data_IF_352186148179
#
_entry.id   IF_352186148179
#
_cell.length_a   1.000
_cell.length_b   1.000
_cell.length_c   1.000
_cell.angle_alpha   90.00
_cell.angle_beta   90.00
_cell.angle_gamma   90.00
#
_symmetry.space_group_name_H-M   'P 1'
#
loop_
_entity.id
_entity.type
_entity.pdbx_description
1 polymer ?
#
# COMPACT_ATOMS: atom_id res chain seq x y z
N UNK A 1 33.06 -31.40 5.66
CA UNK A 1 32.42 -30.62 6.01
C UNK A 1 31.53 -29.83 5.60
N UNK A 2 30.59 -29.89 5.26
CA UNK A 2 29.74 -29.04 4.22
C UNK A 2 29.04 -27.63 5.16
N UNK A 3 29.89 -26.04 5.04
CA UNK A 3 29.32 -25.29 5.90
C UNK A 3 27.87 -24.45 4.75
N UNK A 4 27.12 -24.92 5.11
CA UNK A 4 25.47 -24.15 5.05
C UNK A 4 25.98 -22.64 5.34
N UNK A 5 26.37 -21.65 4.40
CA UNK A 5 26.87 -20.69 4.38
C UNK A 5 25.31 -19.88 4.81
N UNK A 6 24.94 -19.20 5.49
CA UNK A 6 23.64 -18.62 5.29
C UNK A 6 23.53 -17.19 4.69
N UNK A 7 23.65 -17.21 3.35
CA UNK A 7 23.17 -15.81 2.47
C UNK A 7 22.15 -14.87 2.92
N UNK A 8 22.61 -14.07 3.71
CA UNK A 8 22.22 -13.13 4.70
C UNK A 8 22.04 -12.26 3.55
N UNK A 9 20.98 -11.28 3.50
CA UNK A 9 20.98 -9.87 2.45
C UNK A 9 20.54 -8.89 3.00
N UNK A 10 21.44 -7.82 2.96
CA UNK A 10 21.49 -6.48 3.55
C UNK A 10 20.88 -5.58 2.65
N UNK A 11 19.83 -4.85 3.14
CA UNK A 11 19.35 -3.75 2.40
C UNK A 11 19.13 -2.30 3.54
N UNK A 12 19.24 -1.12 2.65
CA UNK A 12 18.89 -0.08 3.05
C UNK A 12 17.39 0.37 3.56
N UNK A 13 17.19 -0.43 2.47
CA UNK A 13 15.32 0.30 2.05
C UNK A 13 14.50 -1.02 1.35
N UNK A 14 13.18 -1.30 1.61
CA UNK A 14 12.48 -2.24 1.33
C UNK A 14 12.12 -2.20 -0.47
N UNK A 15 12.20 -1.01 -0.85
CA UNK A 15 12.13 -0.04 -2.25
C UNK A 15 11.03 0.36 -2.25
N UNK A 16 10.55 0.61 -3.72
CA UNK A 16 9.07 1.48 -3.83
C UNK A 16 7.97 0.30 -4.45
N UNK A 17 6.78 1.62 -4.63
CA UNK A 17 5.51 0.59 -5.37
C UNK A 17 4.82 2.11 -4.91
N UNK A 18 3.94 1.67 -6.51
CA UNK A 18 3.00 2.44 -7.01
C UNK A 18 1.55 1.79 -6.80
N UNK A 19 0.40 2.73 -6.28
CA UNK A 19 -0.51 2.35 -6.21
C UNK A 19 -1.28 2.99 -7.95
N UNK A 20 -2.02 1.96 -8.34
CA UNK A 20 -2.57 2.55 -9.99
C UNK A 20 -4.23 2.30 -9.25
N UNK A 21 -5.19 3.27 -9.40
CA UNK A 21 -6.51 2.97 -9.08
C UNK A 21 -7.48 3.45 -10.26
N UNK A 22 -8.68 2.73 -10.71
CA UNK A 22 -9.68 3.49 -11.39
C UNK A 22 -11.14 3.18 -10.62
N UNK A 23 -11.96 4.12 -10.50
CA UNK A 23 -12.96 4.02 -10.15
C UNK A 23 -13.83 4.18 -11.52
N UNK A 24 -14.87 3.40 -11.27
CA UNK A 24 -16.28 3.18 -12.05
C UNK A 24 -17.61 3.44 -11.90
N UNK A 25 -18.53 4.03 -12.68
CA UNK A 25 -19.77 3.90 -12.32
C UNK A 25 -20.58 2.69 -12.53
N UNK A 26 -21.29 2.29 -11.48
CA UNK A 26 -21.90 0.66 -11.71
C UNK A 26 -22.32 0.43 -12.61
N UNK A 27 -23.84 1.65 -12.68
CA UNK A 27 -24.43 1.86 -13.73
C UNK A 27 -24.39 2.23 -15.48
N UNK A 28 -23.52 2.91 -15.68
CA UNK A 28 -23.12 3.68 -16.53
C UNK A 28 -21.99 2.99 -17.57
N UNK A 29 -21.22 2.59 -16.37
CA UNK A 29 -19.51 2.54 -16.72
C UNK A 29 -18.57 3.59 -17.13
N UNK A 30 -18.89 4.71 -16.66
CA UNK A 30 -17.88 5.83 -16.81
C UNK A 30 -17.31 5.81 -16.00
N UNK A 31 -15.74 6.20 -16.15
CA UNK A 31 -15.07 6.48 -15.48
C UNK A 31 -15.04 7.79 -13.89
N UNK A 32 -14.97 7.67 -13.01
CA UNK A 32 -15.50 8.85 -12.18
C UNK A 32 -13.55 8.82 -11.63
N UNK A 33 -13.26 8.55 -11.41
CA UNK A 33 -11.65 8.77 -10.78
C UNK A 33 -10.85 7.57 -11.04
N UNK A 34 -9.51 8.51 -11.39
CA UNK A 34 -8.11 7.74 -11.56
C UNK A 34 -7.45 7.77 -10.01
N UNK A 35 -6.67 7.26 -10.05
CA UNK A 35 -5.41 7.32 -9.05
C UNK A 35 -4.32 6.84 -9.49
N UNK A 36 -3.14 7.36 -8.93
CA UNK A 36 -1.51 7.11 -9.37
C UNK A 36 -0.68 7.75 -7.97
N UNK A 37 -0.40 7.12 -7.42
CA UNK A 37 0.23 7.60 -5.80
C UNK A 37 1.83 6.38 -6.19
N UNK A 38 2.46 7.06 -6.05
CA UNK A 38 4.14 6.34 -5.85
C UNK A 38 4.38 6.77 -4.60
N UNK A 39 5.10 5.59 -3.36
CA UNK A 39 5.07 5.60 -2.13
C UNK A 39 6.72 4.90 -2.46
N UNK A 40 7.80 5.25 -1.82
CA UNK A 40 9.09 4.20 -0.93
C UNK A 40 9.06 4.14 0.33
N UNK A 41 9.64 2.94 0.51
CA UNK A 41 9.85 2.38 2.41
C UNK A 41 11.14 4.03 2.68
N UNK A 42 11.04 3.98 3.76
CA UNK A 42 11.96 4.75 4.15
C UNK A 42 13.42 4.17 4.10
N UNK A 43 14.60 5.25 3.81
CA UNK A 43 15.59 4.95 3.96
C UNK A 43 16.65 5.49 5.35
N UNK A 44 16.41 4.33 6.33
CA UNK A 44 16.75 4.76 7.37
C UNK A 44 18.32 4.98 7.63
N UNK A 45 19.30 5.06 6.55
CA UNK A 45 20.69 4.96 6.33
C UNK A 45 21.39 3.64 6.96
N UNK A 46 20.75 2.77 7.87
CA UNK A 46 21.53 1.40 8.67
C UNK A 46 21.51 0.17 7.73
N UNK A 47 22.12 -0.47 6.88
CA UNK A 47 21.75 -2.00 6.58
C UNK A 47 21.17 -2.54 7.34
N UNK A 48 19.65 -2.88 7.06
CA UNK A 48 19.30 -3.81 7.64
C UNK A 48 19.32 -4.79 7.31
N UNK A 49 19.36 -6.21 7.94
CA UNK A 49 19.04 -8.09 7.51
C UNK A 49 17.31 -7.90 6.67
N UNK A 50 17.85 -8.20 5.14
CA UNK A 50 16.69 -7.79 4.20
C UNK A 50 15.85 -9.32 4.86
N UNK A 51 14.85 -10.33 5.19
CA UNK A 51 14.09 -11.19 5.31
C UNK A 51 12.64 -11.15 4.65
N UNK A 52 12.12 -11.96 4.21
CA UNK A 52 11.01 -11.97 3.54
C UNK A 52 9.66 -11.52 4.83
N UNK A 53 10.23 -11.76 5.48
CA UNK A 53 9.20 -11.03 7.23
C UNK A 53 9.53 -9.55 7.65
N UNK A 54 10.92 -8.97 7.15
CA UNK A 54 11.02 -7.76 7.36
C UNK A 54 10.02 -6.97 6.23
N UNK A 55 10.59 -7.23 5.20
CA UNK A 55 9.90 -7.24 3.83
C UNK A 55 8.36 -6.78 3.94
N UNK A 56 7.76 -7.92 3.95
CA UNK A 56 6.20 -8.08 4.02
C UNK A 56 5.75 -7.01 5.16
N UNK A 57 6.47 -6.45 6.15
CA UNK A 57 6.29 -6.03 7.28
C UNK A 57 6.46 -4.38 6.51
N UNK A 58 7.47 -4.11 5.76
CA UNK A 58 7.38 -2.74 5.37
C UNK A 58 6.54 -2.82 4.13
N UNK A 59 5.92 -3.79 3.44
CA UNK A 59 5.18 -3.16 2.34
C UNK A 59 3.67 -3.19 2.57
N UNK A 60 3.29 -3.83 4.15
CA UNK A 60 1.79 -3.16 5.32
C UNK A 60 2.15 -1.95 4.84
N UNK A 61 3.21 -1.09 5.59
CA UNK A 61 2.93 0.07 6.13
C UNK A 61 2.99 1.17 5.03
N UNK A 62 3.42 0.65 4.23
CA UNK A 62 3.72 1.46 2.81
C UNK A 62 2.06 1.49 2.15
N UNK A 63 1.67 0.31 1.99
CA UNK A 63 0.07 0.18 1.63
C UNK A 63 -1.16 0.72 2.45
N UNK A 64 -0.71 0.64 4.11
CA UNK A 64 -1.45 1.34 4.95
C UNK A 64 -2.41 2.55 5.05
N UNK A 65 -1.56 4.09 4.22
CA UNK A 65 -2.16 5.06 3.87
C UNK A 65 -3.31 4.84 2.53
N UNK A 66 -2.98 3.55 2.20
CA UNK A 66 -4.02 3.75 0.96
C UNK A 66 -5.19 3.06 1.19
N UNK A 67 -4.78 2.29 2.34
CA UNK A 67 -6.35 1.44 2.84
C UNK A 67 -7.25 2.15 3.62
N UNK A 68 -6.26 3.25 4.60
CA UNK A 68 -7.15 3.99 5.43
C UNK A 68 -7.90 5.31 4.89
N UNK A 69 -7.26 5.89 3.46
CA UNK A 69 -7.59 6.50 2.48
C UNK A 69 -9.33 6.16 1.51
N UNK A 70 -9.01 4.50 1.34
CA UNK A 70 -9.59 4.04 0.44
C UNK A 70 -11.17 3.88 1.08
N UNK A 71 -11.05 3.27 2.56
CA UNK A 71 -12.08 2.87 3.74
C UNK A 71 -12.76 4.19 3.92
N UNK A 72 -11.88 5.62 4.25
CA UNK A 72 -12.36 6.49 4.29
C UNK A 72 -13.40 7.01 3.49
N UNK A 73 -12.94 7.16 2.82
CA UNK A 73 -13.58 7.87 1.37
C UNK A 73 -14.97 6.83 1.09
N UNK A 74 -14.76 5.67 0.96
CA UNK A 74 -16.19 4.74 0.66
C UNK A 74 -17.15 4.98 2.29
N UNK A 75 -16.58 4.90 3.90
CA UNK A 75 -17.39 4.85 5.02
C UNK A 75 -17.83 6.33 4.71
N UNK A 76 -17.30 7.43 4.16
CA UNK A 76 -18.25 8.75 4.35
C UNK A 76 -19.54 8.85 3.47
N UNK A 77 -18.88 7.95 2.14
CA UNK A 77 -20.16 8.05 1.03
C UNK A 77 -21.62 7.44 1.54
N UNK A 78 -21.08 6.29 2.30
CA UNK A 78 -22.34 5.17 2.57
C UNK A 78 -23.16 6.18 3.90
N UNK A 79 -22.32 7.14 4.48
CA UNK A 79 -23.13 7.93 5.64
C UNK A 79 -23.95 9.36 5.08
N UNK A 80 -23.13 9.99 3.74
CA UNK A 80 -23.87 10.65 2.79
C UNK A 80 -25.23 10.05 2.32
N UNK A 81 -25.24 9.11 1.68
CA UNK A 81 -26.22 8.49 1.29
C UNK A 81 -27.14 8.10 2.31
N UNK A 82 -27.52 7.69 2.96
CA UNK A 82 -27.98 7.96 4.46
C UNK A 82 -29.15 9.15 5.22
N UNK A 83 -28.19 10.02 4.90
CA UNK A 83 -28.65 11.34 5.31
C UNK A 83 -29.81 12.06 4.82
N UNK A 84 -29.13 11.85 3.12
CA UNK A 84 -30.07 12.31 2.02
C UNK A 84 -31.35 11.47 1.82
N UNK A 85 -31.77 10.45 2.60
CA UNK A 85 -33.47 9.82 2.79
C UNK A 85 -33.34 9.89 3.97
N UNK A 86 -33.44 10.67 5.03
CA UNK A 86 -34.01 11.02 6.20
C UNK A 86 -34.70 12.62 5.60
#
# INVERSE_FOLDING_TARGET
MQSSSRNNSYSTTAGSMTLYMKLYDSETGDLLAKALDPTSDRDNGMMQWSTSTSNRAAARRMMKPWAEALRGGLDESRRVTSQDKE
#
